data_IF_487487864363
#
_entry.id   IF_487487864363
#
_cell.length_a   1.000
_cell.length_b   1.000
_cell.length_c   1.000
_cell.angle_alpha   90.00
_cell.angle_beta   90.00
_cell.angle_gamma   90.00
#
_symmetry.space_group_name_H-M   'P 1'
#
loop_
_entity.id
_entity.type
_entity.pdbx_description
1 polymer ?
#
# COMPACT_ATOMS: atom_id res chain seq x y z
N UNK A 1 13.00 1.95 -25.28
CA UNK A 1 12.46 1.87 -24.27
C UNK A 1 12.89 0.49 -23.31
N UNK A 2 13.13 0.46 -22.10
CA UNK A 2 14.35 -0.55 -21.66
C UNK A 2 13.29 -1.53 -21.56
N UNK A 3 13.70 -2.59 -21.75
CA UNK A 3 13.79 -3.99 -21.20
C UNK A 3 12.74 -4.45 -19.71
N UNK A 4 11.53 -4.68 -19.48
CA UNK A 4 10.84 -4.55 -18.04
C UNK A 4 11.30 -5.96 -17.92
N UNK A 5 12.00 -6.15 -18.39
CA UNK A 5 12.36 -7.61 -17.67
C UNK A 5 13.40 -7.27 -16.04
N UNK A 6 14.21 -6.18 -16.78
CA UNK A 6 15.68 -6.00 -15.93
C UNK A 6 14.90 -5.59 -14.83
N UNK A 7 13.91 -4.75 -14.85
CA UNK A 7 13.23 -4.10 -13.47
C UNK A 7 12.76 -5.22 -12.86
N UNK A 8 12.26 -6.49 -13.02
CA UNK A 8 11.31 -7.35 -12.44
C UNK A 8 12.64 -8.21 -11.89
N UNK A 9 13.70 -8.61 -12.46
CA UNK A 9 14.92 -9.02 -12.53
C UNK A 9 15.50 -8.35 -10.90
N UNK A 10 15.30 -6.94 -10.94
CA UNK A 10 15.93 -6.57 -10.04
C UNK A 10 15.52 -6.32 -8.83
N UNK A 11 13.99 -6.41 -8.42
CA UNK A 11 12.81 -6.13 -7.96
C UNK A 11 12.88 -7.70 -7.29
N UNK A 12 12.59 -8.74 -7.87
CA UNK A 12 12.68 -10.01 -7.62
C UNK A 12 14.34 -10.60 -6.78
N UNK A 13 15.51 -9.74 -7.69
CA UNK A 13 16.38 -10.67 -6.46
C UNK A 13 16.48 -9.96 -5.23
N UNK A 14 16.01 -8.53 -5.03
CA UNK A 14 15.92 -7.36 -3.89
C UNK A 14 15.10 -8.30 -2.41
N UNK A 15 14.02 -8.92 -3.36
CA UNK A 15 13.16 -9.46 -2.21
C UNK A 15 13.58 -10.85 -1.79
N UNK A 16 14.04 -11.66 -2.96
CA UNK A 16 14.65 -13.02 -2.33
C UNK A 16 16.12 -12.31 -1.53
N UNK A 17 16.85 -11.29 -1.66
CA UNK A 17 18.13 -11.03 -0.79
C UNK A 17 17.35 -9.89 0.59
N UNK A 18 16.53 -9.86 0.73
CA UNK A 18 16.46 -8.84 1.80
C UNK A 18 14.90 -8.47 2.19
N UNK A 19 13.94 -9.88 1.63
CA UNK A 19 12.25 -9.40 2.14
C UNK A 19 11.77 -8.31 1.98
N UNK A 20 12.33 -7.22 1.39
CA UNK A 20 11.71 -6.10 0.77
C UNK A 20 12.45 -5.52 -0.99
N UNK A 21 11.02 -5.04 -1.24
CA UNK A 21 11.52 -4.77 -2.85
C UNK A 21 12.70 -3.80 -3.36
N UNK A 22 13.42 -3.01 -2.81
CA UNK A 22 14.20 -2.34 -2.33
C UNK A 22 15.21 -2.77 -2.06
N UNK A 23 15.73 -3.48 -1.51
CA UNK A 23 17.04 -4.30 -0.72
C UNK A 23 17.08 -3.32 0.33
N UNK A 24 16.30 -2.92 1.22
CA UNK A 24 16.74 -2.19 1.86
C UNK A 24 16.36 -3.34 3.47
N UNK A 25 16.46 -3.29 4.48
CA UNK A 25 15.88 -4.15 5.40
C UNK A 25 15.12 -3.14 6.34
N UNK A 26 13.93 -4.55 6.86
CA UNK A 26 12.56 -4.09 7.58
C UNK A 26 12.90 -3.00 8.34
N UNK A 27 13.36 -3.16 9.01
CA UNK A 27 14.00 -1.61 10.42
C UNK A 27 14.77 -0.63 10.15
N UNK A 28 14.97 -0.54 8.50
CA UNK A 28 15.48 0.60 8.02
C UNK A 28 13.81 1.36 7.90
N UNK A 29 13.27 1.05 6.75
CA UNK A 29 11.89 1.60 6.34
C UNK A 29 10.83 1.84 7.71
N UNK A 30 10.51 0.36 8.29
CA UNK A 30 9.93 0.23 9.60
C UNK A 30 9.32 1.36 10.68
N UNK A 31 9.74 2.36 10.34
CA UNK A 31 9.93 3.29 11.98
C UNK A 31 8.76 3.96 12.41
N UNK A 32 7.96 3.76 11.68
CA UNK A 32 6.39 4.64 11.83
C UNK A 32 5.98 4.07 13.21
N UNK A 33 5.99 3.52 14.03
CA UNK A 33 5.24 3.31 15.36
C UNK A 33 6.18 3.61 15.94
N UNK A 34 7.38 3.78 16.27
CA UNK A 34 8.31 4.75 16.96
C UNK A 34 7.52 6.26 17.41
N UNK A 35 7.15 5.75 19.39
CA UNK A 35 6.69 6.87 19.91
C UNK A 35 5.34 6.64 19.97
N UNK A 36 4.68 5.09 19.06
CA UNK A 36 3.43 4.91 19.51
C UNK A 36 3.30 3.86 20.71
N UNK A 37 2.25 3.95 21.48
CA UNK A 37 1.90 3.09 22.65
C UNK A 37 1.42 1.90 22.27
N UNK A 38 1.90 1.29 20.93
CA UNK A 38 1.84 -0.07 20.91
C UNK A 38 1.94 -1.72 21.91
N UNK A 39 0.85 -2.54 21.91
CA UNK A 39 1.13 -3.80 22.71
C UNK A 39 1.62 -4.80 21.58
N UNK A 40 2.42 -5.15 22.05
CA UNK A 40 3.16 -6.46 21.54
C UNK A 40 2.30 -7.87 21.56
N UNK A 41 1.33 -7.77 22.25
CA UNK A 41 0.44 -8.80 22.38
C UNK A 41 -1.21 -8.30 22.57
N UNK A 42 -2.24 -9.12 22.26
CA UNK A 42 -3.58 -8.71 21.85
C UNK A 42 -4.02 -9.96 21.23
N UNK A 43 -5.69 -9.74 20.62
CA UNK A 43 -6.67 -10.86 20.28
C UNK A 43 -6.18 -10.64 18.21
N UNK A 44 -5.82 -9.74 17.45
CA UNK A 44 -5.07 -9.53 16.02
C UNK A 44 -4.02 -8.94 16.15
N UNK A 45 -3.55 -9.30 15.00
CA UNK A 45 -1.76 -8.22 14.93
C UNK A 45 -2.36 -7.09 13.75
N UNK A 46 -1.60 -6.32 14.21
CA UNK A 46 -1.61 -5.25 12.87
C UNK A 46 -0.41 -5.67 12.12
N UNK A 47 -0.65 -5.54 10.50
CA UNK A 47 -0.03 -6.23 9.85
C UNK A 47 0.13 -4.97 8.40
N UNK A 48 1.05 -3.82 8.23
CA UNK A 48 0.99 -3.15 7.20
C UNK A 48 1.35 -3.66 5.76
N UNK A 49 1.84 -4.65 5.79
CA UNK A 49 2.58 -5.44 4.48
C UNK A 49 3.86 -4.46 3.96
N UNK A 50 4.46 -3.36 4.56
CA UNK A 50 5.46 -2.62 4.18
C UNK A 50 4.78 -1.33 3.54
N UNK A 51 3.52 -1.43 2.72
CA UNK A 51 3.04 -0.87 1.59
C UNK A 51 3.09 0.68 1.73
N UNK A 52 2.54 1.73 3.12
CA UNK A 52 2.58 2.78 3.27
C UNK A 52 4.02 3.08 3.36
N UNK A 53 5.03 2.57 3.87
CA UNK A 53 6.22 2.75 4.57
C UNK A 53 7.43 2.56 2.91
N UNK A 54 6.63 1.91 2.20
CA UNK A 54 7.58 1.96 1.04
C UNK A 54 7.09 2.87 0.15
N UNK A 55 6.11 3.49 0.37
CA UNK A 55 5.77 4.87 -0.72
C UNK A 55 6.44 5.90 -0.87
N UNK A 56 7.06 6.30 0.24
CA UNK A 56 7.63 7.60 0.03
C UNK A 56 9.12 7.37 -1.11
N UNK A 57 10.07 5.93 -0.85
CA UNK A 57 10.23 5.51 -1.90
C UNK A 57 10.25 5.17 -3.14
N UNK A 58 9.21 4.27 -3.84
CA UNK A 58 8.13 4.37 -4.59
C UNK A 58 8.15 5.68 -5.70
N UNK A 59 7.73 6.72 -4.94
CA UNK A 59 7.42 7.63 -5.40
C UNK A 59 8.99 8.79 -5.61
N UNK A 60 9.82 8.42 -4.83
CA UNK A 60 11.40 8.75 -5.70
C UNK A 60 11.63 7.88 -6.51
N UNK A 61 12.09 6.78 -6.63
CA UNK A 61 12.36 6.11 -7.52
C UNK A 61 11.79 6.09 -9.22
N UNK A 62 10.71 6.35 -8.85
CA UNK A 62 9.95 5.84 -10.47
C UNK A 62 10.11 7.42 -10.96
N UNK A 63 9.86 8.38 -10.20
CA UNK A 63 10.23 9.92 -10.87
C UNK A 63 11.45 10.00 -11.39
N UNK A 64 12.91 9.36 -10.95
CA UNK A 64 14.23 9.15 -11.74
C UNK A 64 13.70 7.94 -12.83
N UNK A 65 12.99 7.13 -12.77
CA UNK A 65 12.69 6.05 -14.09
C UNK A 65 12.52 6.95 -15.40
N UNK A 66 10.89 7.98 -14.98
CA UNK A 66 10.70 8.40 -15.93
C UNK A 66 11.56 9.37 -16.63
N UNK A 67 12.68 10.09 -15.84
CA UNK A 67 13.56 10.79 -16.39
C UNK A 67 14.49 10.05 -17.36
N UNK A 68 14.62 9.03 -16.90
CA UNK A 68 15.75 7.72 -17.83
C UNK A 68 14.93 7.67 -18.80
N UNK A 69 13.65 7.08 -19.02
CA UNK A 69 12.38 6.50 -20.00
C UNK A 69 12.82 7.08 -21.47
N UNK A 70 13.25 8.22 -21.55
CA UNK A 70 13.46 9.25 -23.16
C UNK A 70 14.91 9.55 -23.19
N UNK A 71 16.00 8.79 -22.56
CA UNK A 71 17.07 9.10 -22.75
C UNK A 71 17.94 7.87 -23.51
N UNK A 72 19.09 8.09 -24.04
CA UNK A 72 19.82 7.43 -24.51
C UNK A 72 20.46 6.55 -23.61
N UNK A 73 20.76 6.82 -22.23
CA UNK A 73 20.54 5.92 -21.00
C UNK A 73 19.82 4.41 -20.55
N UNK A 74 18.71 4.90 -21.42
CA UNK A 74 17.89 3.49 -21.03
C UNK A 74 18.31 2.30 -21.04
N UNK A 75 19.08 1.95 -21.72
CA UNK A 75 20.20 0.50 -22.34
C UNK A 75 20.90 0.07 -21.23
N UNK A 76 21.54 1.28 -20.16
CA UNK A 76 22.53 1.16 -19.05
C UNK A 76 21.55 0.79 -17.91
N UNK A 77 20.43 0.52 -17.75
CA UNK A 77 19.81 -0.14 -16.51
C UNK A 77 20.01 -1.14 -16.05
N UNK A 78 20.67 -2.22 -16.94
CA UNK A 78 21.48 -3.43 -16.82
C UNK A 78 22.74 -3.55 -15.96
N UNK A 79 23.11 -2.12 -16.41
CA UNK A 79 24.57 -1.89 -15.24
C UNK A 79 24.31 -1.94 -13.92
N UNK A 80 23.30 -1.66 -13.10
CA UNK A 80 23.21 -1.38 -11.66
C UNK A 80 23.40 -2.78 -11.16
N UNK A 81 23.06 -4.10 -12.06
CA UNK A 81 23.31 -5.11 -11.26
C UNK A 81 24.80 -5.28 -10.62
N UNK A 82 25.99 -4.99 -11.07
CA UNK A 82 26.98 -4.25 -10.94
C UNK A 82 27.73 -3.11 -9.97
N UNK A 83 26.44 -2.48 -9.91
CA UNK A 83 26.77 -1.32 -8.57
C UNK A 83 26.70 -1.74 -7.36
N UNK A 84 28.14 -1.30 -6.41
CA UNK A 84 28.68 -1.73 -5.11
C UNK A 84 27.00 -1.92 -4.57
N UNK A 85 26.53 -2.90 -3.54
CA UNK A 85 25.40 -3.20 -2.73
C UNK A 85 25.52 -1.84 -1.41
N UNK A 86 26.85 -1.80 -0.73
CA UNK A 86 26.67 -0.88 0.16
C UNK A 86 26.32 0.81 -0.17
N UNK A 87 26.55 1.23 -1.57
CA UNK A 87 26.56 2.30 -2.38
C UNK A 87 24.77 2.25 -2.79
N UNK A 88 24.17 1.42 -3.23
CA UNK A 88 22.86 1.41 -3.36
C UNK A 88 21.98 1.72 -2.01
N UNK A 89 22.47 0.82 -0.55
CA UNK A 89 22.27 1.00 0.39
C UNK A 89 22.33 2.04 1.50
N UNK A 90 23.47 2.81 1.37
CA UNK A 90 23.68 4.71 1.42
C UNK A 90 22.70 5.47 0.83
N UNK A 91 22.63 5.28 -0.94
CA UNK A 91 21.50 5.75 -1.23
C UNK A 91 20.54 6.17 -1.25
N UNK A 92 19.78 4.65 -0.57
CA UNK A 92 18.31 3.83 -0.07
C UNK A 92 17.74 4.95 1.03
N UNK A 93 18.62 4.95 2.11
CA UNK A 93 18.59 5.85 3.18
C UNK A 93 17.87 7.47 2.66
N UNK A 94 18.89 8.10 2.15
CA UNK A 94 18.45 9.73 1.72
C UNK A 94 17.82 10.01 0.30
N UNK A 95 17.12 8.24 -0.17
CA UNK A 95 16.41 8.38 -1.13
C UNK A 95 14.86 9.12 -0.72
N UNK A 96 14.07 8.92 0.19
CA UNK A 96 12.86 9.25 0.63
C UNK A 96 13.04 11.03 1.43
N UNK A 97 12.00 11.77 1.54
CA UNK A 97 12.09 12.94 2.18
C UNK A 97 11.76 12.07 3.40
N UNK A 98 11.83 13.45 4.58
CA UNK A 98 11.34 13.61 6.01
C UNK A 98 9.69 13.69 6.12
N UNK A 99 9.68 14.74 5.15
CA UNK A 99 8.55 14.97 4.56
C UNK A 99 7.07 13.37 4.24
N UNK A 100 7.69 13.12 2.94
CA UNK A 100 7.15 12.08 3.06
C UNK A 100 7.16 10.65 3.96
N UNK A 101 8.20 10.82 4.32
CA UNK A 101 7.89 9.52 5.23
C UNK A 101 6.87 9.54 6.72
N UNK A 102 7.09 10.98 7.29
CA UNK A 102 6.17 11.40 8.02
C UNK A 102 4.64 11.89 8.04
N UNK A 103 4.58 11.64 6.73
CA UNK A 103 3.33 11.63 5.83
C UNK A 103 2.27 10.38 5.78
N UNK A 104 3.10 9.29 5.21
CA UNK A 104 2.76 8.27 5.01
C UNK A 104 2.86 7.34 6.57
N UNK A 105 3.66 7.75 7.47
CA UNK A 105 3.83 6.81 8.79
C UNK A 105 2.75 7.63 9.80
N UNK A 106 1.99 8.72 9.15
CA UNK A 106 1.10 9.86 10.10
C UNK A 106 -0.21 9.00 9.48
N UNK A 107 -0.05 8.48 8.37
CA UNK A 107 -1.57 7.45 8.19
C UNK A 107 -1.43 6.26 8.53
N UNK A 108 -0.56 5.30 8.91
CA UNK A 108 -0.57 4.44 9.69
C UNK A 108 -1.12 4.27 11.55
N UNK A 109 -0.47 6.01 12.07
CA UNK A 109 -0.65 6.22 12.92
C UNK A 109 -2.32 6.49 13.27
N UNK A 110 -2.74 7.33 12.27
CA UNK A 110 -4.28 7.67 12.16
C UNK A 110 -5.12 6.25 12.27
N UNK A 111 -4.63 5.46 11.77
CA UNK A 111 -5.10 4.35 11.99
C UNK A 111 -4.88 3.17 13.15
N UNK A 112 -4.21 3.40 13.83
CA UNK A 112 -4.17 3.12 15.16
C UNK A 112 -5.08 3.74 15.85
N UNK A 113 -5.31 5.06 16.17
CA UNK A 113 -6.20 6.07 16.62
C UNK A 113 -7.73 5.40 16.55
N UNK A 114 -8.28 5.17 14.95
CA UNK A 114 -8.96 4.86 15.13
C UNK A 114 -9.51 3.38 15.48
N UNK A 115 -8.08 2.76 15.58
CA UNK A 115 -8.47 1.04 16.29
C UNK A 115 -9.15 1.33 17.68
N UNK A 116 -7.86 2.02 18.25
CA UNK A 116 -8.19 2.06 19.76
C UNK A 116 -9.36 2.79 20.26
N UNK A 117 -9.53 3.70 19.78
CA UNK A 117 -10.92 4.47 19.68
C UNK A 117 -12.23 3.30 19.68
N UNK A 118 -12.58 2.72 18.74
CA UNK A 118 -13.49 1.77 18.27
C UNK A 118 -13.01 0.62 19.24
N UNK A 119 -12.03 0.45 20.22
CA UNK A 119 -12.22 -0.59 21.80
C UNK A 119 -11.77 -2.31 20.86
N UNK A 120 -10.53 -1.88 19.80
CA UNK A 120 -10.30 -3.11 19.05
C UNK A 120 -9.14 -3.47 19.66
N UNK A 121 -9.14 -5.16 20.38
CA UNK A 121 -7.97 -5.53 20.85
C UNK A 121 -7.09 -6.10 19.55
N UNK A 122 -6.00 -5.21 19.67
CA UNK A 122 -4.73 -5.59 18.54
C UNK A 122 -3.62 -5.39 19.17
N UNK A 123 -2.66 -5.45 18.62
CA UNK A 123 -0.69 -5.38 18.85
C UNK A 123 -0.13 -5.26 17.44
N UNK A 124 0.54 -4.99 17.76
CA UNK A 124 2.29 -4.59 16.81
C UNK A 124 3.38 -5.49 16.64
N UNK A 125 3.97 -5.97 16.03
CA UNK A 125 5.26 -6.86 16.27
C UNK A 125 6.51 -6.65 15.14
N UNK A 126 6.77 -5.33 14.66
CA UNK A 126 7.79 -5.05 13.56
C UNK A 126 8.36 -5.94 13.19
N UNK A 127 9.06 -6.55 13.94
CA UNK A 127 9.68 -8.14 13.47
C UNK A 127 8.87 -8.51 12.85
N UNK A 128 7.36 -9.32 12.48
CA UNK A 128 7.04 -10.08 12.04
C UNK A 128 6.05 -9.25 10.68
N UNK A 129 6.20 -7.81 10.77
CA UNK A 129 5.50 -7.29 9.80
C UNK A 129 6.68 -6.89 8.56
N UNK A 130 6.69 -8.10 7.77
CA UNK A 130 7.35 -8.06 6.40
C UNK A 130 6.80 -7.89 5.41
N UNK A 131 7.00 -7.46 4.24
CA UNK A 131 6.86 -7.22 2.82
C UNK A 131 5.49 -8.45 2.69
N UNK A 132 4.26 -7.77 1.63
CA UNK A 132 3.51 -8.64 1.05
C UNK A 132 3.59 -9.67 0.20
N UNK A 133 4.99 -9.59 -0.53
CA UNK A 133 5.12 -9.82 -1.66
C UNK A 133 4.21 -9.99 -3.18
N UNK A 134 3.63 -9.15 -2.95
CA UNK A 134 2.65 -8.91 -3.72
C UNK A 134 3.14 -8.57 -5.26
N UNK A 135 4.27 -7.81 -5.22
CA UNK A 135 4.56 -7.30 -6.60
C UNK A 135 5.10 -8.32 -7.29
N UNK A 136 5.87 -8.86 -6.46
CA UNK A 136 5.85 -10.21 -7.13
C UNK A 136 4.99 -11.06 -8.10
N UNK A 137 4.24 -10.72 -7.55
CA UNK A 137 2.63 -11.88 -8.20
C UNK A 137 2.18 -10.79 -9.21
N UNK A 138 1.83 -9.45 -8.96
CA UNK A 138 1.41 -8.62 -9.79
C UNK A 138 2.35 -8.69 -11.22
N UNK A 139 4.04 -8.99 -11.11
CA UNK A 139 5.02 -8.71 -12.32
C UNK A 139 5.09 -9.90 -12.73
N UNK A 140 4.05 -11.04 -11.96
CA UNK A 140 4.51 -12.73 -12.87
C UNK A 140 5.47 -13.44 -12.75
N UNK A 141 5.96 -12.86 -11.39
CA UNK A 141 7.27 -13.69 -11.11
C UNK A 141 6.52 -14.66 -9.83
N UNK A 142 5.77 -15.81 -10.11
CA UNK A 142 4.68 -16.89 -9.49
C UNK A 142 5.48 -17.08 -8.48
N UNK A 143 6.73 -18.06 -8.83
CA UNK A 143 7.80 -18.74 -8.04
C UNK A 143 8.53 -17.98 -7.04
N UNK A 144 8.79 -16.73 -7.54
CA UNK A 144 9.15 -16.00 -6.09
C UNK A 144 8.32 -15.72 -5.45
N UNK A 145 6.93 -15.23 -5.65
CA UNK A 145 5.81 -15.36 -4.76
C UNK A 145 5.64 -16.07 -3.86
N UNK A 146 5.31 -17.41 -4.37
CA UNK A 146 5.32 -18.65 -3.42
C UNK A 146 6.14 -18.75 -2.35
N UNK A 147 7.60 -18.43 -2.73
CA UNK A 147 9.04 -18.74 -1.84
C UNK A 147 8.97 -17.90 -0.52
N UNK A 148 8.70 -16.91 -1.21
CA UNK A 148 8.34 -15.31 -0.07
C UNK A 148 7.33 -15.29 0.63
N UNK A 149 6.10 -16.14 0.14
CA UNK A 149 4.63 -16.32 0.48
C UNK A 149 4.93 -17.41 1.55
N UNK A 150 5.43 -18.45 1.27
CA UNK A 150 5.65 -19.41 2.12
C UNK A 150 6.37 -19.11 3.54
N UNK A 151 7.64 -18.34 3.51
CA UNK A 151 8.50 -17.75 4.39
C UNK A 151 7.87 -16.63 5.25
N UNK A 152 6.46 -15.94 4.87
CA UNK A 152 5.89 -15.09 5.76
C UNK A 152 5.30 -15.81 6.25
N UNK A 153 4.23 -16.54 5.85
CA UNK A 153 3.37 -17.13 6.11
C UNK A 153 3.70 -18.16 7.26
N UNK A 154 4.44 -18.95 7.04
CA UNK A 154 5.29 -19.67 7.96
C UNK A 154 5.92 -19.16 9.42
N UNK A 155 6.33 -18.05 9.38
CA UNK A 155 6.86 -17.12 10.28
C UNK A 155 5.84 -16.93 10.82
N UNK A 156 4.58 -15.84 10.46
CA UNK A 156 3.15 -15.69 11.38
C UNK A 156 2.66 -17.12 11.78
N UNK A 157 2.55 -17.78 11.73
CA UNK A 157 2.24 -19.01 11.81
C UNK A 157 3.08 -19.61 12.97
N UNK A 158 4.55 -19.76 13.25
CA UNK A 158 5.28 -20.19 14.10
C UNK A 158 5.02 -19.34 15.03
N UNK A 159 4.75 -18.41 15.16
CA UNK A 159 4.87 -17.32 16.56
C UNK A 159 3.17 -17.35 16.83
N UNK A 160 2.31 -17.99 16.05
CA UNK A 160 0.95 -18.26 16.92
C UNK A 160 -0.15 -17.23 15.98
N UNK A 161 0.17 -16.57 15.05
CA UNK A 161 -0.42 -15.49 14.81
C UNK A 161 -1.76 -16.03 13.98
N UNK A 162 -3.03 -15.44 14.37
CA UNK A 162 -4.22 -16.63 13.60
C UNK A 162 -5.18 -15.20 12.98
N UNK A 163 -4.78 -14.10 13.53
CA UNK A 163 -6.22 -13.03 12.75
C UNK A 163 -4.92 -11.72 12.69
N UNK A 164 -5.48 -11.03 11.71
CA UNK A 164 -4.93 -10.25 11.11
C UNK A 164 -5.56 -8.87 10.88
N UNK A 165 -5.30 -7.88 10.98
CA UNK A 165 -5.87 -6.82 10.80
C UNK A 165 -4.56 -5.84 9.76
N UNK A 166 -5.12 -5.43 8.49
CA UNK A 166 -4.43 -4.97 7.09
C UNK A 166 -4.85 -3.61 6.74
N UNK A 167 -3.84 -2.62 6.70
CA UNK A 167 -4.12 -1.63 6.54
C UNK A 167 -4.50 -1.28 4.80
N UNK A 168 -4.08 -2.10 3.70
CA UNK A 168 -4.22 -1.57 2.51
C UNK A 168 -4.68 -2.69 1.56
N UNK A 169 -5.23 -2.73 0.37
CA UNK A 169 -6.23 -3.83 -0.88
C UNK A 169 -4.84 -5.10 -0.92
N UNK A 170 -3.47 -4.30 -1.07
CA UNK A 170 -2.83 -5.00 -1.95
C UNK A 170 -2.44 -6.16 -0.79
N UNK A 171 -1.71 -5.95 0.66
CA UNK A 171 -1.32 -6.40 1.63
C UNK A 171 -2.98 -7.47 1.77
N UNK A 172 -4.05 -7.16 2.20
CA UNK A 172 -5.64 -7.68 2.33
C UNK A 172 -5.38 -8.74 1.60
N UNK A 173 -5.74 -8.79 0.23
CA UNK A 173 -5.46 -9.83 -0.86
C UNK A 173 -4.57 -10.72 -0.97
N UNK A 174 -3.27 -10.18 -0.96
CA UNK A 174 -2.04 -11.50 -0.63
C UNK A 174 -2.17 -12.41 0.46
N UNK A 175 -2.40 -11.90 1.82
CA UNK A 175 -2.83 -12.89 2.78
C UNK A 175 -4.25 -13.45 3.00
N UNK A 176 -5.25 -12.78 2.50
CA UNK A 176 -6.63 -13.47 2.75
C UNK A 176 -7.07 -14.36 1.38
N UNK A 177 -6.22 -14.41 0.28
CA UNK A 177 -6.60 -15.06 -0.73
C UNK A 177 -5.56 -15.72 -1.54
N UNK A 178 -3.80 -15.01 -1.47
CA UNK A 178 -3.19 -15.81 -2.41
C UNK A 178 -1.96 -17.10 -1.20
N UNK A 179 -1.83 -16.06 0.10
CA UNK A 179 -1.26 -16.77 1.07
C UNK A 179 -1.83 -18.22 1.33
N UNK A 180 -3.42 -18.91 1.64
CA UNK A 180 -4.26 -19.67 1.11
C UNK A 180 -4.12 -20.44 0.14
N UNK A 181 -4.42 -19.93 -0.64
CA UNK A 181 -4.07 -20.59 -2.55
C UNK A 181 -2.66 -21.37 -2.77
N UNK A 182 -2.04 -20.63 -2.11
CA UNK A 182 0.06 -21.05 -2.77
C UNK A 182 0.37 -21.66 -1.40
N UNK A 183 0.07 -21.42 -0.33
CA UNK A 183 1.15 -21.67 1.06
C UNK A 183 -0.05 -22.91 1.70
N UNK A 184 -0.94 -23.11 1.56
CA UNK A 184 -2.28 -23.92 2.31
C UNK A 184 -2.16 -22.85 4.41
N UNK A 185 -1.53 -22.09 4.47
CA UNK A 185 -1.69 -21.10 5.68
C UNK A 185 -2.66 -20.24 5.17
N UNK A 186 -3.58 -20.38 6.55
CA UNK A 186 -4.54 -19.10 6.38
C UNK A 186 -4.71 -18.49 7.69
N UNK A 187 -5.14 -17.17 7.43
CA UNK A 187 -5.06 -16.02 8.76
C UNK A 187 -6.32 -15.38 8.37
N UNK A 188 -7.25 -15.34 9.86
CA UNK A 188 -9.03 -14.36 9.71
C UNK A 188 -8.20 -12.87 9.34
N UNK A 189 -8.22 -12.00 7.84
CA UNK A 189 -8.28 -11.16 7.11
C UNK A 189 -9.12 -10.39 7.79
N UNK A 190 -9.17 -9.21 8.01
CA UNK A 190 -10.08 -8.02 8.00
C UNK A 190 -8.97 -6.85 8.07
N UNK A 191 -9.59 -6.06 7.16
CA UNK A 191 -9.11 -4.67 7.20
C UNK A 191 -9.57 -3.65 8.21
N UNK A 192 -8.52 -2.75 8.44
CA UNK A 192 -8.71 -1.21 9.79
C UNK A 192 -10.23 -1.34 9.77
N UNK A 193 -10.47 -0.68 8.27
CA UNK A 193 -12.40 -0.21 8.48
C UNK A 193 -13.24 -0.86 8.62
N UNK A 194 -13.28 -2.67 8.71
CA UNK A 194 -13.93 -3.30 8.89
C UNK A 194 -14.35 -3.79 10.34
N UNK A 195 -12.92 -3.11 11.55
CA UNK A 195 -12.77 -3.30 12.34
C UNK A 195 -13.43 -1.74 13.59
N UNK A 196 -14.10 -0.80 12.59
CA UNK A 196 -14.07 0.32 12.97
C UNK A 196 -15.92 0.17 13.90
N UNK A 197 -16.22 0.93 14.59
CA UNK A 197 -17.64 0.50 15.45
C UNK A 197 -17.97 1.80 16.24
N UNK A 198 -17.92 2.67 15.73
CA UNK A 198 -18.08 4.61 16.41
C UNK A 198 -18.60 5.60 15.49
N UNK A 199 -19.33 6.18 15.92
CA UNK A 199 -19.85 7.26 15.10
C UNK A 199 -18.88 8.41 15.18
N UNK A 200 -18.76 9.10 13.93
CA UNK A 200 -17.56 10.54 13.75
C UNK A 200 -18.89 11.83 14.21
N UNK A 201 -17.91 12.85 13.53
CA UNK A 201 -18.51 14.62 13.59
C UNK A 201 -18.34 14.91 12.11
N UNK A 202 -18.11 14.02 11.25
CA UNK A 202 -18.07 14.81 9.75
C UNK A 202 -18.91 15.34 8.96
N UNK A 203 -20.44 15.69 9.67
CA UNK A 203 -21.39 16.11 9.13
C UNK A 203 -21.55 17.43 8.37
N UNK A 204 -21.83 17.64 7.29
CA UNK A 204 -21.59 18.08 6.31
C UNK A 204 -20.41 18.20 4.98
N UNK A 205 -19.46 17.51 5.17
CA UNK A 205 -18.58 16.81 4.40
C UNK A 205 -19.03 16.22 3.52
N UNK A 206 -18.95 16.50 2.29
CA UNK A 206 -19.24 15.46 1.33
C UNK A 206 -17.81 15.35 0.54
N UNK A 207 -17.63 13.91 0.14
CA UNK A 207 -16.21 13.42 -0.56
C UNK A 207 -16.51 12.66 -1.68
N UNK A 208 -14.95 12.51 -2.79
CA UNK A 208 -15.22 11.16 -3.59
C UNK A 208 -14.74 10.11 -3.49
N UNK A 209 -14.78 9.43 -2.90
CA UNK A 209 -14.20 8.18 -2.96
C UNK A 209 -13.68 7.20 -3.97
N UNK A 210 -12.21 7.17 -3.81
CA UNK A 210 -11.56 6.14 -4.85
C UNK A 210 -11.83 5.05 -4.27
N UNK A 211 -12.53 4.09 -5.03
CA UNK A 211 -12.28 2.50 -4.82
C UNK A 211 -11.07 1.98 -5.39
N UNK A 212 -10.12 0.95 -4.46
CA UNK A 212 -8.94 0.31 -5.03
C UNK A 212 -9.77 -0.49 -6.14
N UNK A 213 -8.91 -1.00 -6.90
CA UNK A 213 -9.00 -2.41 -7.72
C UNK A 213 -9.38 -3.36 -6.92
N UNK A 214 -8.45 -4.05 -6.11
CA UNK A 214 -8.36 -5.04 -5.07
C UNK A 214 -9.25 -5.30 -4.29
N UNK A 215 -9.78 -3.96 -3.61
CA UNK A 215 -11.03 -4.31 -2.89
C UNK A 215 -12.17 -4.23 -3.58
N UNK A 216 -12.16 -3.68 -4.76
CA UNK A 216 -13.69 -3.63 -4.95
C UNK A 216 -14.12 -4.95 -5.95
N UNK A 217 -12.84 -5.29 -6.95
CA UNK A 217 -12.87 -6.45 -7.71
C UNK A 217 -13.05 -7.82 -7.12
N UNK A 218 -11.86 -7.77 -6.44
CA UNK A 218 -10.86 -9.00 -5.85
C UNK A 218 -11.82 -9.94 -4.58
N UNK A 219 -11.83 -8.31 -3.43
CA UNK A 219 -12.40 -8.59 -2.19
C UNK A 219 -13.50 -8.27 -1.41
N UNK A 220 -14.46 -7.48 -2.84
CA UNK A 220 -15.59 -7.29 -2.84
C UNK A 220 -16.32 -6.52 -1.24
N UNK A 221 -15.05 -5.29 -1.44
CA UNK A 221 -15.56 -4.84 0.15
C UNK A 221 -15.82 -3.14 -0.13
N UNK A 222 -16.44 -2.72 -1.56
CA UNK A 222 -16.18 -1.06 -1.88
C UNK A 222 -17.58 -0.84 -1.08
N UNK A 223 -18.49 -1.32 -0.59
CA UNK A 223 -19.32 -0.64 0.26
C UNK A 223 -19.24 -0.85 1.49
N UNK A 224 -17.85 -1.61 2.13
CA UNK A 224 -17.46 -1.00 3.31
C UNK A 224 -17.19 0.45 3.72
N UNK A 225 -16.38 1.11 3.21
CA UNK A 225 -15.91 2.58 3.27
C UNK A 225 -16.74 3.36 3.32
N UNK A 226 -18.37 3.14 2.04
CA UNK A 226 -18.94 4.25 1.98
C UNK A 226 -19.95 4.21 3.31
N UNK A 227 -20.35 3.11 4.18
CA UNK A 227 -20.89 2.95 5.44
C UNK A 227 -20.35 3.46 6.41
N UNK A 228 -19.16 3.17 6.43
CA UNK A 228 -18.11 4.12 7.75
C UNK A 228 -18.41 5.72 7.57
N UNK A 229 -18.23 6.16 5.88
CA UNK A 229 -18.38 7.54 6.14
C UNK A 229 -19.98 7.86 6.05
N UNK A 230 -20.97 7.52 5.82
CA UNK A 230 -22.41 7.52 6.58
C UNK A 230 -22.17 7.80 8.38
N UNK A 231 -21.59 6.30 8.53
CA UNK A 231 -21.99 6.70 10.37
C UNK A 231 -20.54 8.08 10.87
N UNK A 232 -20.00 8.51 9.75
CA UNK A 232 -19.05 9.28 10.69
C UNK A 232 -20.04 11.08 9.78
N UNK A 233 -20.95 10.50 9.08
CA UNK A 233 -22.25 11.82 8.85
C UNK A 233 -21.38 12.44 7.59
N UNK A 234 -20.32 11.53 6.70
CA UNK A 234 -19.75 12.34 5.62
C UNK A 234 -20.45 11.44 4.46
N UNK A 235 -21.32 12.58 3.18
CA UNK A 235 -21.44 12.07 2.32
C UNK A 235 -20.49 11.98 1.36
N UNK A 236 -20.70 10.42 0.91
CA UNK A 236 -19.72 9.92 -0.38
C UNK A 236 -20.57 9.95 -2.13
N UNK A 237 -20.30 11.41 -2.61
CA UNK A 237 -20.67 11.62 -4.19
C UNK A 237 -20.27 10.20 -5.66
N UNK A 238 -20.81 9.33 -5.94
CA UNK A 238 -20.78 8.70 -6.56
C UNK A 238 -20.15 9.05 -7.76
N UNK A 239 -19.13 7.91 -7.93
CA UNK A 239 -18.13 8.49 -8.97
C UNK A 239 -18.55 7.18 -10.07
N UNK A 240 -18.71 7.45 -11.57
CA UNK A 240 -18.56 6.20 -12.60
C UNK A 240 -17.31 5.16 -12.45
N UNK A 241 -17.38 4.41 -12.86
CA UNK A 241 -16.74 3.07 -12.93
C UNK A 241 -15.86 2.62 -11.74
N UNK A 242 -17.12 2.54 -9.93
CA UNK A 242 -16.61 2.27 -9.16
C UNK A 242 -17.07 0.81 -8.46
N UNK A 243 -16.86 0.59 -7.86
CA UNK A 243 -17.20 -0.52 -6.57
C UNK A 243 -16.25 -2.24 -7.50
N UNK A 244 -16.74 -3.14 -8.08
CA UNK A 244 -16.34 -4.12 -8.64
C UNK A 244 -15.79 -3.14 -10.11
N UNK A 245 -16.61 -2.60 -10.88
CA UNK A 245 -15.83 -2.14 -11.78
C UNK A 245 -14.79 -0.98 -12.18
N UNK A 246 -14.25 -0.89 -10.63
CA UNK A 246 -13.27 0.28 -10.25
C UNK A 246 -12.49 0.57 -11.09
N UNK A 247 -12.24 1.82 -12.27
CA UNK A 247 -10.90 2.47 -12.73
C UNK A 247 -9.81 2.37 -11.90
N UNK A 248 -8.42 1.94 -12.59
CA UNK A 248 -7.38 1.83 -12.26
C UNK A 248 -6.40 2.89 -11.90
N UNK A 249 -5.56 3.01 -10.82
CA UNK A 249 -5.02 4.35 -10.54
C UNK A 249 -3.85 4.19 -11.44
N UNK A 250 -3.56 3.01 -12.19
CA UNK A 250 -2.40 3.24 -13.31
C UNK A 250 -1.09 2.70 -12.25
N UNK A 251 -0.50 2.57 -10.76
CA UNK A 251 1.01 2.73 -10.03
C UNK A 251 1.10 1.27 -10.50
N UNK A 252 0.41 0.43 -9.76
CA UNK A 252 1.59 -0.98 -10.51
C UNK A 252 2.05 -0.91 -11.38
N UNK A 253 1.87 -0.69 -12.79
CA UNK A 253 3.01 -0.46 -13.43
C UNK A 253 3.49 0.50 -13.83
N UNK A 254 3.38 1.44 -12.87
CA UNK A 254 4.85 2.35 -12.78
C UNK A 254 6.11 2.29 -13.07
N UNK A 255 6.39 0.61 -12.25
CA UNK A 255 7.91 0.54 -12.75
C UNK A 255 8.10 -0.07 -14.26
N UNK A 256 7.19 -0.55 -14.69
CA UNK A 256 7.49 -0.85 -16.10
C UNK A 256 7.10 0.11 -17.25
N UNK A 257 6.04 0.31 -17.37
CA UNK A 257 5.24 1.55 -18.43
C UNK A 257 5.14 2.66 -17.52
N UNK A 258 6.12 3.44 -17.46
CA UNK A 258 5.44 4.94 -16.70
C UNK A 258 4.50 5.79 -18.12
N UNK A 259 4.66 6.28 -19.22
CA UNK A 259 3.69 6.18 -20.36
C UNK A 259 2.24 5.50 -19.61
N UNK A 260 2.25 4.50 -19.76
CA UNK A 260 0.85 3.64 -19.66
C UNK A 260 -0.03 4.09 -18.58
N UNK A 261 1.23 3.97 -17.16
CA UNK A 261 0.38 4.88 -16.04
C UNK A 261 0.32 6.04 -15.99
N UNK A 262 0.54 7.05 -16.80
CA UNK A 262 0.47 8.91 -17.07
C UNK A 262 -1.10 8.51 -17.77
N UNK A 263 -1.16 7.61 -18.74
CA UNK A 263 -2.38 7.10 -19.87
C UNK A 263 -3.85 6.80 -18.51
N UNK A 264 -3.37 5.56 -17.85
CA UNK A 264 -4.92 5.10 -17.48
C UNK A 264 -4.76 6.41 -16.05
N UNK A 265 -3.84 7.09 -15.10
CA UNK A 265 -4.17 8.01 -14.41
C UNK A 265 -4.76 9.23 -14.46
N UNK A 266 -4.82 9.54 -15.76
CA UNK A 266 -5.16 10.61 -16.72
C UNK A 266 -7.00 10.56 -16.54
N UNK A 267 -7.22 9.07 -17.22
CA UNK A 267 -8.76 9.38 -17.69
C UNK A 267 -9.45 9.33 -15.43
N UNK A 268 -8.17 7.71 -15.10
CA UNK A 268 -8.94 7.81 -13.70
C UNK A 268 -9.54 9.42 -12.65
N UNK A 269 -8.33 10.13 -12.67
CA UNK A 269 -8.13 11.64 -12.34
C UNK A 269 -9.31 12.33 -12.95
N UNK A 270 -9.50 12.37 -14.02
CA UNK A 270 -11.02 12.93 -14.99
C UNK A 270 -12.06 12.38 -14.15
N UNK A 271 -12.72 11.20 -14.20
CA UNK A 271 -13.57 10.08 -13.63
C UNK A 271 -13.60 11.21 -11.81
N UNK A 272 -13.07 11.11 -11.28
CA UNK A 272 -12.78 11.28 -9.39
C UNK A 272 -13.42 13.33 -9.77
N UNK A 273 -12.48 13.45 -10.32
CA UNK A 273 -12.63 15.13 -10.64
C UNK A 273 -14.37 15.65 -10.81
N UNK A 274 -15.25 14.52 -11.44
CA UNK A 274 -16.00 15.50 -12.22
C UNK A 274 -17.17 15.48 -11.26
N UNK A 275 -16.96 14.79 -10.05
CA UNK A 275 -17.50 14.97 -8.32
C UNK A 275 -17.34 16.68 -7.99
N UNK A 276 -16.45 17.54 -8.13
CA UNK A 276 -16.30 18.60 -7.52
C UNK A 276 -16.05 18.54 -5.78
N UNK A 277 -15.90 17.60 -5.84
CA UNK A 277 -15.95 17.41 -4.13
C UNK A 277 -13.97 16.47 -3.92
N UNK A 278 -13.64 17.28 -2.44
CA UNK A 278 -12.07 16.45 -2.45
C UNK A 278 -11.73 14.86 -2.57
N UNK A 279 -11.00 14.37 -3.28
CA UNK A 279 -10.72 12.99 -3.33
C UNK A 279 -10.09 12.06 -2.06
N UNK A 280 -10.77 10.64 -1.66
CA UNK A 280 -10.53 10.16 -0.79
C UNK A 280 -9.50 8.87 -1.10
N UNK A 281 -8.64 8.70 -0.59
CA UNK A 281 -8.44 7.05 -1.26
C UNK A 281 -8.35 6.14 0.10
N UNK A 282 -8.07 5.36 -0.61
CA UNK A 282 -7.54 3.94 1.05
C UNK A 282 -6.76 3.00 0.83
N UNK A 283 -5.55 3.46 -0.24
CA UNK A 283 -4.65 2.45 -0.91
C UNK A 283 -3.19 3.00 -0.78
N UNK A 284 -2.41 2.72 -0.45
CA UNK A 284 -0.69 3.68 -1.03
C UNK A 284 -0.58 4.02 -1.99
N UNK A 285 -0.65 3.06 -3.23
CA UNK A 285 -0.60 3.22 -4.39
C UNK A 285 -1.08 4.03 -4.96
N UNK A 286 -2.77 4.06 -4.83
CA UNK A 286 -3.59 5.56 -5.65
C UNK A 286 -3.92 5.97 -4.60
N UNK A 287 -3.66 6.63 -3.56
CA UNK A 287 -2.58 7.74 -3.19
C UNK A 287 -1.56 8.68 -3.50
N UNK A 288 -0.46 7.69 -3.62
CA UNK A 288 0.45 8.36 -4.21
C UNK A 288 1.15 8.90 -5.64
N UNK A 289 0.30 7.94 -6.25
CA UNK A 289 -0.30 7.95 -7.91
C UNK A 289 -1.43 9.58 -8.01
N UNK A 290 -2.08 9.54 -7.40
CA UNK A 290 -3.22 10.78 -7.54
C UNK A 290 -2.44 12.22 -6.96
N UNK A 291 -1.46 11.91 -5.85
CA UNK A 291 -0.81 13.26 -5.22
C UNK A 291 0.42 13.32 -6.49
N UNK A 292 1.08 12.76 -7.27
CA UNK A 292 1.76 12.55 -8.60
C UNK A 292 0.83 13.32 -9.70
N UNK A 293 -0.50 12.95 -9.86
CA UNK A 293 -1.35 13.72 -10.86
C UNK A 293 -1.61 15.36 -10.84
N UNK A 294 -0.92 15.97 -9.03
CA UNK A 294 -1.39 16.82 -9.04
C UNK A 294 -3.11 16.97 -7.95
N UNK A 295 -3.49 15.49 -7.59
CA UNK A 295 -4.75 15.34 -6.85
C UNK A 295 -4.52 16.22 -5.78
N UNK A 296 -6.07 16.90 -5.40
CA UNK A 296 -6.17 17.11 -3.85
C UNK A 296 -6.48 15.83 -3.60
N UNK A 297 -5.69 14.91 -2.84
CA UNK A 297 -6.13 13.39 -2.44
C UNK A 297 -5.73 13.25 -0.82
N UNK A 298 -5.78 12.90 -0.07
CA UNK A 298 -6.18 12.40 1.24
C UNK A 298 -6.54 10.76 1.68
N UNK A 299 -5.96 10.57 2.29
CA UNK A 299 -6.08 8.91 3.00
C UNK A 299 -7.64 9.16 3.72
N UNK A 300 -8.24 7.60 3.62
CA UNK A 300 -9.23 7.53 4.38
C UNK A 300 -9.19 7.35 5.69
N UNK A 301 -8.11 6.99 6.18
CA UNK A 301 -7.80 6.80 7.69
C UNK A 301 -7.68 8.51 7.96
N UNK A 302 -6.94 9.17 7.40
CA UNK A 302 -6.62 11.05 7.69
C UNK A 302 -8.22 11.34 8.09
N UNK A 303 -9.35 11.53 7.05
CA UNK A 303 -10.14 11.80 7.09
C UNK A 303 -11.10 11.70 7.94
N UNK A 304 -11.04 10.44 8.50
CA UNK A 304 -11.60 9.93 9.61
C UNK A 304 -10.91 10.27 10.97
N UNK A 305 -10.22 10.32 10.82
CA UNK A 305 -9.01 10.72 12.02
C UNK A 305 -9.75 11.71 12.35
N UNK A 306 -9.65 12.90 11.49
CA UNK A 306 -9.83 14.43 12.03
C UNK A 306 -11.55 14.54 11.75
N UNK A 307 -12.57 13.69 11.78
CA UNK A 307 -13.99 13.25 12.06
C UNK A 307 -14.20 12.69 13.26
N UNK A 308 -13.13 12.03 14.11
CA UNK A 308 -13.25 11.02 14.99
C UNK A 308 -13.50 12.04 16.33
#
# INVERSE_FOLDING_TARGET
MYNPRYIIDVLADNIRKTRNPFGAGNGTVNKWWKGVNLRTEGDAMLYTGLMYQLMPYIKKTTKQIEKFEDTTLADYVGLQKYVPKVMVKSAFVFMASRKDKEYFGGILRNIVKLLERSGVDFFYRPKLDYYSGILLYDLGDLQGFIEHAKFVAGKLKEKGIRKVITVDPHTTYALKVLYPKYTGINFEVKTYFERLNFKGNGYGKQVTLHDPCFYGRYLELSDVPARILDEFGIENVKVRNSGKFTGCCGGPAESISPALTKEILSRRYADLKETGKPIVAMCPICLGNLIKAGADVQDLSALLADCA
#
